data_IF_555373422544
#
_entry.id   IF_555373422544
#
_cell.length_a   1.000
_cell.length_b   1.000
_cell.length_c   1.000
_cell.angle_alpha   90.00
_cell.angle_beta   90.00
_cell.angle_gamma   90.00
#
_symmetry.space_group_name_H-M   'P 1'
#
loop_
_entity.id
_entity.type
_entity.pdbx_description
1 polymer ?
#
# COMPACT_ATOMS: atom_id res chain seq x y z
N UNK A 1 35.03 -1.56 67.64
CA UNK A 1 33.92 -2.18 68.09
C UNK A 1 32.90 -1.66 67.36
N UNK A 2 32.40 -2.43 66.34
CA UNK A 2 31.26 -2.46 66.05
C UNK A 2 31.22 -1.52 63.98
N UNK A 3 30.88 -2.40 63.07
CA UNK A 3 30.33 -3.03 62.39
C UNK A 3 29.23 -3.36 61.38
N UNK A 4 29.60 -3.33 60.10
CA UNK A 4 29.26 -4.07 58.95
C UNK A 4 27.82 -2.69 58.78
N UNK A 5 27.34 -2.77 57.13
CA UNK A 5 27.65 -3.70 56.26
C UNK A 5 27.90 -3.07 54.65
N UNK A 6 29.03 -3.50 53.66
CA UNK A 6 28.65 -3.10 52.58
C UNK A 6 27.20 -3.28 51.73
N UNK A 7 26.63 -3.05 51.10
CA UNK A 7 25.28 -3.29 50.12
C UNK A 7 25.49 -3.12 48.79
N UNK A 8 26.04 -4.46 48.44
CA UNK A 8 26.28 -4.98 46.98
C UNK A 8 24.56 -4.72 46.50
N UNK A 9 23.71 -3.87 45.44
CA UNK A 9 22.69 -4.34 44.67
C UNK A 9 23.11 -3.87 43.60
N UNK A 10 23.32 -5.07 42.50
CA UNK A 10 22.49 -5.31 41.19
C UNK A 10 22.04 -4.90 40.50
N UNK A 11 22.68 -4.89 39.34
CA UNK A 11 21.33 -4.95 38.00
C UNK A 11 20.58 -3.98 37.83
N UNK A 12 21.51 -3.09 37.03
CA UNK A 12 20.78 -2.36 35.90
C UNK A 12 20.74 -2.78 34.49
N UNK A 13 19.59 -3.65 34.38
CA UNK A 13 19.50 -4.07 33.86
C UNK A 13 18.56 -3.09 32.26
N UNK A 14 19.85 -2.90 31.18
CA UNK A 14 20.06 -2.14 29.98
C UNK A 14 19.05 -2.43 29.15
N UNK A 15 17.68 -2.54 28.78
CA UNK A 15 16.93 -2.26 28.51
C UNK A 15 17.25 -2.21 26.93
N UNK A 16 17.80 -2.45 26.40
CA UNK A 16 17.80 -3.24 24.39
C UNK A 16 16.24 -2.66 24.35
N UNK A 17 15.93 -1.93 24.14
CA UNK A 17 14.64 -1.13 23.22
C UNK A 17 15.21 -1.40 21.47
N UNK A 18 14.83 -3.06 21.07
CA UNK A 18 15.39 -3.44 19.46
C UNK A 18 14.26 -2.48 19.16
N UNK A 19 15.41 -1.78 18.09
CA UNK A 19 14.60 -1.36 16.67
C UNK A 19 14.09 -2.31 16.13
N UNK A 20 13.14 -3.19 15.92
CA UNK A 20 13.16 -3.87 14.99
C UNK A 20 12.98 -2.53 13.62
N UNK A 21 13.62 -3.88 12.48
CA UNK A 21 13.85 -2.13 11.19
C UNK A 21 12.05 -2.50 10.74
N UNK A 22 11.73 -1.53 10.53
CA UNK A 22 10.12 -1.71 10.21
C UNK A 22 10.66 -1.76 8.18
N UNK A 23 10.26 -3.18 8.05
CA UNK A 23 9.98 -3.78 7.06
C UNK A 23 10.13 -2.56 5.88
N UNK A 24 10.66 -1.98 5.06
CA UNK A 24 10.32 -0.92 3.79
C UNK A 24 9.45 -1.66 3.35
N UNK A 25 7.68 -0.59 3.95
CA UNK A 25 7.08 -1.37 3.03
C UNK A 25 6.77 -0.26 1.17
N UNK A 26 6.39 -1.63 0.85
CA UNK A 26 6.23 -1.38 -0.96
C UNK A 26 5.73 -0.37 -1.04
N UNK A 27 6.23 0.75 -1.76
CA UNK A 27 5.60 2.44 -2.06
C UNK A 27 4.17 2.08 -3.19
N UNK A 28 3.43 1.83 -2.89
CA UNK A 28 2.24 1.26 -3.89
C UNK A 28 1.76 2.78 -4.27
N UNK A 29 2.05 3.86 -3.30
CA UNK A 29 1.56 5.29 -4.13
C UNK A 29 2.50 5.89 -5.23
N UNK A 30 3.63 5.26 -5.19
CA UNK A 30 4.82 5.44 -6.15
C UNK A 30 4.25 4.29 -7.12
N UNK A 31 4.24 2.92 -7.14
CA UNK A 31 3.93 2.49 -8.17
C UNK A 31 2.06 2.81 -9.14
N UNK A 32 1.42 3.30 -8.03
CA UNK A 32 0.26 3.97 -8.70
C UNK A 32 0.54 4.73 -10.11
N UNK A 33 1.00 6.02 -9.40
CA UNK A 33 1.94 6.95 -10.04
C UNK A 33 2.78 6.53 -11.42
N UNK A 34 3.41 5.29 -11.36
CA UNK A 34 4.32 4.58 -12.55
C UNK A 34 3.40 4.16 -13.47
N UNK A 35 2.54 3.91 -12.97
CA UNK A 35 1.69 2.61 -14.03
C UNK A 35 0.43 2.53 -14.02
N UNK A 36 -0.07 3.31 -12.93
CA UNK A 36 -1.69 3.58 -13.13
C UNK A 36 -2.19 5.01 -13.89
N UNK A 37 -1.58 6.02 -13.42
CA UNK A 37 -2.00 7.19 -13.38
C UNK A 37 -2.64 8.14 -15.10
N UNK A 38 -1.55 7.11 -16.54
CA UNK A 38 -1.93 7.13 -17.68
C UNK A 38 -3.24 7.14 -18.01
N UNK A 39 -4.41 5.97 -17.43
CA UNK A 39 -5.98 5.98 -17.31
C UNK A 39 -6.58 6.52 -16.47
N UNK A 40 -5.97 6.18 -15.18
CA UNK A 40 -6.71 6.41 -13.87
C UNK A 40 -6.38 7.84 -13.05
N UNK A 41 -5.80 8.36 -14.08
CA UNK A 41 -5.39 10.32 -13.38
C UNK A 41 -4.31 9.83 -11.47
N UNK A 42 -3.67 10.83 -11.30
CA UNK A 42 -3.59 10.92 -9.87
C UNK A 42 -4.44 10.86 -8.96
N UNK A 43 -5.73 11.27 -8.54
CA UNK A 43 -6.76 10.90 -7.90
C UNK A 43 -7.79 10.49 -8.64
N UNK A 44 -7.57 9.65 -9.49
CA UNK A 44 -8.26 8.04 -9.88
C UNK A 44 -9.54 8.76 -10.33
N UNK A 45 -9.54 9.95 -10.55
CA UNK A 45 -11.43 9.87 -11.33
C UNK A 45 -11.25 9.73 -12.92
N UNK A 46 -9.97 8.94 -13.27
CA UNK A 46 -10.16 8.38 -15.01
C UNK A 46 -10.00 9.28 -15.64
N UNK A 47 -10.37 11.04 -15.64
CA UNK A 47 -10.68 12.51 -16.33
C UNK A 47 -9.10 12.41 -17.20
N UNK A 48 -8.71 11.73 -17.46
CA UNK A 48 -7.22 11.67 -18.71
C UNK A 48 -7.76 11.01 -20.24
N UNK A 49 -7.16 11.89 -20.80
CA UNK A 49 -7.18 10.99 -22.69
C UNK A 49 -7.70 10.02 -22.67
N UNK A 50 -6.44 8.92 -21.69
CA UNK A 50 -6.90 7.54 -22.33
C UNK A 50 -7.85 6.96 -21.37
N UNK A 51 -8.10 7.47 -19.90
CA UNK A 51 -9.30 6.93 -19.57
C UNK A 51 -10.51 7.34 -19.91
N UNK A 52 -10.78 8.52 -20.51
CA UNK A 52 -12.07 8.32 -21.62
C UNK A 52 -11.87 7.53 -22.49
N UNK A 53 -10.80 7.57 -23.61
CA UNK A 53 -10.85 6.83 -24.42
C UNK A 53 -11.48 5.00 -24.22
N UNK A 54 -10.20 4.42 -23.23
CA UNK A 54 -11.09 3.40 -22.49
C UNK A 54 -12.06 2.98 -21.86
N UNK A 55 -12.40 4.17 -21.54
CA UNK A 55 -13.23 3.70 -20.57
C UNK A 55 -12.58 3.12 -19.14
N UNK A 56 -11.94 4.09 -18.34
CA UNK A 56 -10.95 3.39 -17.53
C UNK A 56 -12.29 3.80 -16.38
N UNK A 57 -12.43 3.43 -15.46
CA UNK A 57 -13.42 2.77 -14.02
C UNK A 57 -12.77 3.86 -13.35
N UNK A 58 -13.38 5.21 -12.64
CA UNK A 58 -13.53 5.92 -11.28
C UNK A 58 -12.99 5.67 -10.16
N UNK A 59 -11.76 5.44 -9.73
CA UNK A 59 -11.64 4.23 -8.46
C UNK A 59 -11.78 4.91 -7.51
N UNK A 60 -12.02 6.37 -7.33
CA UNK A 60 -12.18 7.54 -6.35
C UNK A 60 -13.51 7.74 -5.75
N UNK A 61 -14.58 6.76 -6.62
CA UNK A 61 -15.89 6.73 -6.73
C UNK A 61 -16.50 6.00 -5.02
N UNK A 62 -16.98 6.67 -4.08
CA UNK A 62 -17.30 5.39 -2.96
C UNK A 62 -18.33 4.29 -3.43
N UNK A 63 -19.04 4.77 -4.11
CA UNK A 63 -19.98 3.26 -4.35
C UNK A 63 -19.40 2.45 -5.31
N UNK A 64 -18.27 2.82 -5.60
CA UNK A 64 -17.25 1.74 -6.59
C UNK A 64 -16.06 0.96 -5.96
N UNK A 65 -15.91 1.52 -4.57
CA UNK A 65 -14.76 1.20 -3.37
C UNK A 65 -15.73 0.36 -2.60
N UNK A 66 -16.72 0.69 -2.37
CA UNK A 66 -17.87 -0.09 -1.50
C UNK A 66 -18.42 -1.00 -2.66
N UNK A 67 -18.61 -1.32 -3.21
CA UNK A 67 -18.84 -2.42 -4.38
C UNK A 67 -17.92 -3.22 -5.11
N UNK A 68 -16.68 -3.25 -4.32
CA UNK A 68 -15.83 -4.03 -5.22
C UNK A 68 -14.41 -4.11 -4.13
N UNK A 69 -14.33 -5.50 -3.76
CA UNK A 69 -13.54 -6.16 -2.89
C UNK A 69 -11.94 -5.72 -3.56
N UNK A 70 -11.25 -6.28 -1.96
CA UNK A 70 -9.86 -6.30 -2.03
C UNK A 70 -9.52 -7.44 -3.44
N UNK A 71 -9.97 -8.68 -3.26
CA UNK A 71 -9.89 -9.47 -4.23
C UNK A 71 -9.92 -9.01 -6.13
N UNK A 72 -11.14 -8.28 -5.98
CA UNK A 72 -11.44 -8.09 -7.34
C UNK A 72 -10.60 -6.86 -8.03
N UNK A 73 -10.04 -6.51 -6.97
CA UNK A 73 -9.05 -5.15 -7.36
C UNK A 73 -7.47 -5.60 -7.76
N UNK A 74 -7.17 -6.47 -7.01
CA UNK A 74 -6.40 -7.42 -7.34
C UNK A 74 -6.23 -7.92 -8.13
N UNK A 75 -7.46 -8.85 -8.67
CA UNK A 75 -7.37 -9.66 -9.71
C UNK A 75 -7.58 -8.86 -11.32
N UNK A 76 -7.72 -7.43 -11.04
CA UNK A 76 -8.18 -6.77 -11.70
C UNK A 76 -6.60 -6.03 -12.44
N UNK A 77 -5.94 -5.48 -11.42
CA UNK A 77 -4.14 -5.40 -11.35
C UNK A 77 -3.75 -6.35 -11.95
N UNK A 78 -3.83 -7.75 -11.85
CA UNK A 78 -3.13 -9.52 -12.82
C UNK A 78 -3.72 -9.85 -13.64
N UNK A 79 -4.91 -9.25 -13.96
CA UNK A 79 -5.45 -10.02 -15.56
C UNK A 79 -5.50 -8.65 -16.84
N UNK A 80 -5.55 -7.50 -16.00
CA UNK A 80 -5.73 -5.80 -16.90
C UNK A 80 -6.83 -6.07 -17.90
N UNK A 81 -7.90 -6.14 -17.50
CA UNK A 81 -9.37 -6.16 -17.78
C UNK A 81 -9.68 -5.04 -19.39
N UNK A 82 -10.24 -5.51 -20.10
CA UNK A 82 -9.94 -4.83 -21.26
C UNK A 82 -9.24 -3.98 -21.78
N UNK A 83 -8.87 -2.63 -21.97
CA UNK A 83 -7.42 -1.86 -22.38
C UNK A 83 -6.80 -2.20 -21.25
N UNK A 84 -6.61 -2.19 -19.88
CA UNK A 84 -6.30 -2.21 -19.15
C UNK A 84 -4.64 -3.35 -19.14
N UNK A 85 -3.46 -3.10 -19.06
CA UNK A 85 -2.71 -3.96 -19.25
C UNK A 85 -2.72 -4.89 -18.10
N UNK A 86 -2.36 -6.02 -18.37
CA UNK A 86 -1.90 -7.33 -16.86
C UNK A 86 -0.87 -6.61 -16.59
N UNK A 87 -0.74 -7.21 -15.50
CA UNK A 87 0.82 -6.87 -14.32
C UNK A 87 1.05 -7.97 -13.56
N UNK A 88 0.59 -8.82 -14.17
CA UNK A 88 1.21 -10.75 -12.67
C UNK A 88 1.96 -11.34 -12.87
N UNK A 89 2.76 -10.99 -14.12
CA UNK A 89 4.35 -11.24 -14.41
C UNK A 89 4.97 -9.63 -14.51
N UNK A 90 4.57 -8.58 -14.02
CA UNK A 90 5.56 -7.63 -14.32
C UNK A 90 5.93 -6.45 -13.04
N UNK A 91 5.28 -7.21 -12.24
CA UNK A 91 5.16 -6.66 -10.62
C UNK A 91 4.75 -8.28 -9.42
N UNK A 92 5.55 -8.11 -8.46
CA UNK A 92 5.46 -8.57 -7.55
C UNK A 92 4.49 -8.78 -6.59
N UNK A 93 4.29 -10.24 -6.12
CA UNK A 93 2.76 -9.71 -5.21
C UNK A 93 3.01 -8.76 -4.17
N UNK A 94 3.72 -8.58 -3.46
CA UNK A 94 3.96 -7.56 -2.59
C UNK A 94 3.73 -5.86 -3.02
N UNK A 95 4.49 -5.70 -4.49
CA UNK A 95 3.89 -4.39 -5.36
C UNK A 95 2.35 -4.87 -5.84
N UNK A 96 1.90 -5.63 -5.96
CA UNK A 96 0.78 -5.50 -6.41
C UNK A 96 -0.46 -5.42 -5.05
N UNK A 97 -0.37 -6.09 -4.09
CA UNK A 97 -0.96 -5.92 -3.00
C UNK A 97 -0.71 -4.04 -2.34
N UNK A 98 0.62 -3.60 -2.64
CA UNK A 98 0.75 -2.62 -2.46
C UNK A 98 -0.12 -1.32 -3.34
N UNK A 99 -0.20 -1.81 -4.40
CA UNK A 99 -1.74 -1.16 -5.70
C UNK A 99 -2.88 -0.82 -5.11
N UNK A 100 -2.89 -2.15 -4.48
CA UNK A 100 -4.35 -2.71 -4.11
C UNK A 100 -4.69 -1.62 -2.99
N UNK A 101 -3.51 -1.25 -2.12
CA UNK A 101 -4.19 -0.53 -0.97
C UNK A 101 -3.42 1.32 -1.28
N UNK A 102 -2.80 1.30 -2.10
CA UNK A 102 -2.58 2.60 -2.74
C UNK A 102 -4.40 2.99 -3.72
N UNK A 103 -4.59 2.22 -4.26
CA UNK A 103 -6.19 2.35 -5.20
C UNK A 103 -7.24 2.41 -3.84
N UNK A 104 -6.97 1.71 -2.53
CA UNK A 104 -8.28 1.92 -1.52
C UNK A 104 -7.90 4.10 -1.00
N UNK A 105 -6.93 4.20 -1.34
CA UNK A 105 -6.69 5.72 -0.67
C UNK A 105 -7.26 6.43 -1.45
N UNK A 106 -7.72 6.20 -2.58
CA UNK A 106 -8.49 7.09 -3.76
C UNK A 106 -9.71 7.66 -3.14
N UNK A 107 -10.03 6.65 -2.09
CA UNK A 107 -11.48 6.84 -2.01
C UNK A 107 -11.47 8.79 -1.60
N UNK A 108 -12.42 8.94 -2.32
CA UNK A 108 -13.70 10.58 -1.78
C UNK A 108 -14.83 9.71 -1.32
N UNK A 109 -15.23 10.71 -0.68
CA UNK A 109 -16.75 11.44 0.28
C UNK A 109 -17.99 10.97 -0.71
#
# INVERSE_FOLDING_TARGET
MSNKPALLGLLGALTLLGSLPALADTDGQQLYRQHCVKCHAADGRANTMRGWLYFAQNLSKAKWQDNTSDNDILEAIQEGPGAMPSYADKLSETEQLALVRAVRDLRKP
#
